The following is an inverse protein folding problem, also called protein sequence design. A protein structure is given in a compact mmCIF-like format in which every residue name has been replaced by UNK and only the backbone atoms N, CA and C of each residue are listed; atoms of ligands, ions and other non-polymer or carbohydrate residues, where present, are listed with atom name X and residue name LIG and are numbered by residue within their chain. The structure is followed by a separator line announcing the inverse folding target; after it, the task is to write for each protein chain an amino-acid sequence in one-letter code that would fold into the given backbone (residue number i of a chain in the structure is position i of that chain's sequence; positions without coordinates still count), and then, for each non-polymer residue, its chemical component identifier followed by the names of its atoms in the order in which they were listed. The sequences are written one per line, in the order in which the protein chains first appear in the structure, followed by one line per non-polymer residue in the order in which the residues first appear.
data_IF_150896680118
#
_entry.id   IF_150896680118
#
_cell.length_a   1.000
_cell.length_b   1.000
_cell.length_c   1.000
_cell.angle_alpha   90.00
_cell.angle_beta   90.00
_cell.angle_gamma   90.00
#
_symmetry.space_group_name_H-M   'P 1'
#
loop_
_entity.id
_entity.type
_entity.pdbx_description
1 polymer ?
#
# COMPACT_ATOMS: atom_id res chain seq x y z
N UNK A 1 -8.97 -25.14 14.35
CA UNK A 1 -8.59 -23.51 14.29
C UNK A 1 -9.90 -22.52 14.10
N UNK A 2 -10.19 -21.80 14.80
CA UNK A 2 -11.40 -20.84 13.97
C UNK A 2 -10.83 -19.65 13.48
N UNK A 3 -10.78 -18.88 12.26
CA UNK A 3 -10.02 -17.72 11.83
C UNK A 3 -11.27 -16.88 11.14
N UNK A 4 -10.96 -15.24 11.32
CA UNK A 4 -11.31 -14.36 10.78
C UNK A 4 -10.63 -14.50 8.89
N UNK A 5 -10.77 -14.13 7.72
CA UNK A 5 -10.72 -14.21 6.53
C UNK A 5 -10.64 -12.38 6.31
N UNK A 6 -9.76 -12.03 6.05
CA UNK A 6 -9.72 -10.76 5.78
C UNK A 6 -10.32 -10.38 4.32
N UNK A 7 -10.50 -8.55 4.23
CA UNK A 7 -10.66 -8.69 2.80
C UNK A 7 -9.72 -8.99 2.10
N UNK A 8 -8.53 -8.01 2.31
CA UNK A 8 -7.44 -8.48 1.44
C UNK A 8 -7.03 -9.65 0.71
N UNK A 9 -7.63 -10.68 1.43
CA UNK A 9 -7.23 -12.63 1.06
C UNK A 9 -8.35 -12.67 0.13
N UNK A 10 -9.61 -12.33 0.54
CA UNK A 10 -10.86 -12.28 -0.35
C UNK A 10 -10.50 -11.51 -1.71
N UNK A 11 -9.69 -10.52 -1.61
CA UNK A 11 -9.88 -9.80 -2.89
C UNK A 11 -8.27 -10.18 -4.40
N UNK A 12 -7.86 -11.07 -3.48
CA UNK A 12 -6.93 -12.25 -4.36
C UNK A 12 -8.15 -12.98 -5.40
N UNK A 13 -9.23 -13.24 -5.27
CA UNK A 13 -10.04 -14.23 -6.23
C UNK A 13 -10.83 -12.86 -7.30
N UNK A 14 -10.88 -11.69 -6.73
CA UNK A 14 -10.96 -10.62 -7.77
C UNK A 14 -10.03 -10.10 -9.24
N UNK A 15 -8.87 -10.57 -8.18
CA UNK A 15 -7.73 -9.73 -9.10
C UNK A 15 -6.95 -10.85 -9.89
N UNK A 16 -6.28 -10.99 -11.28
CA UNK A 16 -5.83 -11.83 -12.01
C UNK A 16 -4.61 -11.87 -12.00
N UNK A 17 -3.76 -12.16 -10.44
CA UNK A 17 -2.86 -12.62 -9.79
C UNK A 17 -2.61 -13.94 -9.61
N UNK A 18 -2.31 -14.58 -10.60
CA UNK A 18 -2.20 -16.55 -10.68
C UNK A 18 -1.94 -17.02 -8.53
N UNK A 19 -0.55 -16.59 -8.35
CA UNK A 19 -0.09 -16.79 -7.18
C UNK A 19 -0.74 -16.71 -5.87
N UNK A 20 -1.47 -15.52 -5.73
CA UNK A 20 -1.66 -14.86 -4.66
C UNK A 20 -3.30 -15.57 -4.30
N UNK A 21 -4.41 -16.06 -6.00
CA UNK A 21 -5.86 -16.93 -5.99
C UNK A 21 -5.18 -18.22 -5.77
N UNK A 22 -4.06 -18.56 -5.88
CA UNK A 22 -4.11 -20.37 -5.49
C UNK A 22 -3.87 -20.20 -4.28
N UNK A 23 -3.15 -19.26 -3.51
CA UNK A 23 -2.69 -19.72 -2.06
C UNK A 23 -4.01 -19.35 -1.43
N UNK A 24 -4.99 -18.65 -1.71
CA UNK A 24 -6.20 -18.08 -1.31
C UNK A 24 -7.40 -19.31 -1.23
N UNK A 25 -7.34 -19.83 -2.74
CA UNK A 25 -8.10 -20.80 -3.15
C UNK A 25 -7.73 -22.25 -2.26
N UNK A 26 -5.99 -22.33 -1.65
CA UNK A 26 -5.67 -23.70 -0.84
C UNK A 26 -6.07 -23.44 0.14
N UNK A 27 -6.48 -22.02 0.96
CA UNK A 27 -7.03 -21.76 2.23
C UNK A 27 -8.13 -21.75 2.20
N UNK A 28 -8.92 -21.71 1.38
CA UNK A 28 -10.98 -21.81 1.46
C UNK A 28 -11.02 -23.40 1.55
N UNK A 29 -10.03 -24.70 0.06
CA UNK A 29 -10.44 -25.60 0.49
C UNK A 29 -9.86 -26.50 1.72
N UNK A 30 -8.81 -25.69 2.39
CA UNK A 30 -8.74 -26.32 3.79
C UNK A 30 -10.00 -25.83 4.54
N UNK A 31 -10.47 -24.78 5.03
CA UNK A 31 -12.04 -24.46 5.74
C UNK A 31 -13.31 -25.18 5.21
N UNK A 32 -13.36 -25.72 3.91
CA UNK A 32 -14.40 -26.36 3.13
C UNK A 32 -14.38 -27.58 3.94
N UNK A 33 -13.01 -28.42 4.14
CA UNK A 33 -12.47 -29.53 4.15
C UNK A 33 -13.09 -29.87 5.92
N UNK A 34 -13.41 -29.00 6.43
CA UNK A 34 -13.43 -28.58 7.82
C UNK A 34 -12.62 -28.90 8.84
N UNK A 35 -11.19 -28.71 8.56
CA UNK A 35 -10.16 -28.68 9.27
C UNK A 35 -9.81 -27.66 9.80
N UNK A 36 -10.34 -26.61 9.49
CA UNK A 36 -10.61 -25.56 10.23
C UNK A 36 -11.72 -24.42 9.82
N UNK A 37 -12.23 -23.66 10.67
CA UNK A 37 -13.75 -23.00 10.58
C UNK A 37 -13.51 -21.23 9.98
N UNK A 38 -14.12 -21.18 8.86
CA UNK A 38 -13.47 -19.86 8.23
C UNK A 38 -14.59 -19.04 8.51
N UNK A 39 -14.19 -17.87 8.92
CA UNK A 39 -15.62 -16.70 9.37
C UNK A 39 -15.10 -15.35 8.72
N UNK A 40 -16.20 -14.78 7.77
CA UNK A 40 -15.98 -13.38 7.39
C UNK A 40 -17.15 -12.33 8.40
N UNK A 41 -16.24 -11.02 8.41
CA UNK A 41 -17.04 -9.77 9.17
C UNK A 41 -18.03 -9.45 8.26
N UNK A 42 -19.58 -9.18 8.59
CA UNK A 42 -20.48 -9.08 8.22
C UNK A 42 -20.00 -7.85 7.22
N UNK A 43 -19.22 -6.75 7.89
CA UNK A 43 -18.78 -5.35 7.27
C UNK A 43 -17.85 -5.92 5.62
N UNK A 44 -17.39 -6.88 5.88
CA UNK A 44 -16.51 -7.09 4.95
C UNK A 44 -17.16 -7.88 3.29
N UNK A 45 -17.86 -8.60 4.17
CA UNK A 45 -19.07 -9.64 3.00
C UNK A 45 -19.71 -8.41 2.06
N UNK A 46 -19.90 -7.35 2.81
CA UNK A 46 -20.39 -6.19 1.71
C UNK A 46 -19.79 -5.58 0.56
N UNK A 47 -18.26 -5.22 1.33
CA UNK A 47 -17.26 -4.51 0.44
C UNK A 47 -17.03 -5.61 -0.72
N UNK A 48 -16.89 -6.75 -0.26
CA UNK A 48 -16.12 -8.15 -1.03
C UNK A 48 -17.13 -7.72 -2.02
N UNK A 49 -18.53 -8.18 -1.64
CA UNK A 49 -19.75 -8.22 -2.94
C UNK A 49 -19.47 -7.26 -3.99
N UNK A 50 -19.68 -5.64 -3.32
CA UNK A 50 -19.62 -4.70 -3.77
C UNK A 50 -17.83 -4.37 -4.89
N UNK A 51 -16.91 -4.73 -3.99
CA UNK A 51 -15.36 -4.89 -5.65
C UNK A 51 -15.79 -6.18 -6.28
N UNK A 52 -16.23 -7.44 -6.31
CA UNK A 52 -16.34 -8.21 -7.18
C UNK A 52 -17.08 -8.09 -8.24
N UNK A 53 -18.16 -7.24 -7.98
CA UNK A 53 -19.31 -5.87 -9.23
C UNK A 53 -18.22 -5.22 -9.93
N UNK A 54 -17.34 -4.45 -9.28
CA UNK A 54 -16.91 -3.64 -10.25
C UNK A 54 -15.56 -4.52 -11.12
N UNK A 55 -14.92 -5.29 -10.06
CA UNK A 55 -13.96 -5.67 -11.00
C UNK A 55 -14.31 -6.89 -12.00
N UNK A 56 -15.59 -7.88 -11.80
CA UNK A 56 -15.66 -9.00 -12.14
C UNK A 56 -17.08 -8.93 -13.22
N UNK A 57 -17.53 -8.04 -13.07
CA UNK A 57 -19.24 -7.51 -13.25
C UNK A 57 -20.03 -8.50 -12.42
N UNK A 58 -21.11 -8.28 -12.84
CA UNK A 58 -22.68 -8.43 -11.74
C UNK A 58 -22.57 -10.47 -11.67
N UNK A 59 -22.41 -10.90 -13.04
CA UNK A 59 -22.44 -12.38 -13.31
C UNK A 59 -21.24 -13.32 -12.47
N UNK A 60 -20.01 -12.79 -12.61
CA UNK A 60 -18.92 -13.68 -12.01
C UNK A 60 -19.19 -13.20 -10.23
N UNK A 61 -19.14 -11.77 -9.87
CA UNK A 61 -19.57 -11.31 -8.46
C UNK A 61 -20.46 -12.26 -8.04
N UNK A 62 -21.30 -12.97 -8.51
CA UNK A 62 -22.44 -13.60 -7.89
C UNK A 62 -21.94 -15.05 -7.55
N UNK A 63 -21.39 -15.13 -8.69
CA UNK A 63 -20.41 -16.90 -8.58
C UNK A 63 -19.99 -16.65 -7.43
N UNK A 64 -18.49 -15.95 -7.38
CA UNK A 64 -17.63 -16.02 -6.55
C UNK A 64 -18.17 -15.34 -5.24
N UNK A 65 -19.00 -14.97 -5.03
CA UNK A 65 -19.28 -14.80 -3.84
C UNK A 65 -20.17 -15.49 -3.39
N UNK A 66 -21.11 -16.31 -3.64
CA UNK A 66 -21.94 -17.62 -3.83
C UNK A 66 -21.07 -18.66 -2.97
N UNK A 67 -19.23 -18.54 -4.10
CA UNK A 67 -18.63 -20.01 -3.24
C UNK A 67 -18.34 -19.27 -2.18
N UNK A 68 -17.92 -18.06 -1.84
CA UNK A 68 -17.21 -17.66 -0.54
C UNK A 68 -18.24 -17.56 0.16
N UNK A 69 -19.40 -17.56 0.68
CA UNK A 69 -20.35 -17.36 1.58
C UNK A 69 -20.97 -19.18 1.67
N UNK A 70 -20.32 -20.34 0.46
CA UNK A 70 -20.59 -21.24 0.79
C UNK A 70 -19.82 -22.09 1.69
N UNK A 71 -18.26 -21.10 1.99
CA UNK A 71 -17.26 -22.03 2.62
C UNK A 71 -17.27 -21.25 4.20
N UNK A 72 -17.10 -19.79 4.29
CA UNK A 72 -17.19 -19.45 5.12
C UNK A 72 -18.42 -18.58 5.72
N UNK A 73 -18.52 -18.70 7.37
CA UNK A 73 -19.68 -18.06 8.09
C UNK A 73 -19.57 -16.65 8.01
N UNK A 74 -20.45 -15.45 8.04
CA UNK A 74 -20.59 -14.70 8.18
C UNK A 74 -20.15 -13.93 10.11
N UNK A 75 -19.98 -13.55 10.42
CA UNK A 75 -20.13 -13.09 11.75
C UNK A 75 -20.39 -11.73 12.23
N UNK A 76 -21.27 -10.93 13.37
CA UNK A 76 -21.59 -9.89 13.02
C UNK A 76 -21.38 -9.68 14.37
N UNK A 77 -20.73 -8.38 15.01
CA UNK A 77 -21.05 -7.72 16.29
C UNK A 77 -21.94 -6.81 16.59
N UNK A 78 -22.26 -6.99 17.87
CA UNK A 78 -23.64 -5.87 18.87
C UNK A 78 -22.38 -5.01 19.49
N UNK A 79 -21.66 -3.52 18.20
CA UNK A 79 -21.12 -2.91 18.80
C UNK A 79 -21.38 -1.99 20.96
N UNK A 80 -20.87 -2.90 21.79
CA UNK A 80 -20.91 -2.29 22.99
C UNK A 80 -20.13 -1.29 22.90
N UNK A 81 -20.25 0.12 24.01
CA UNK A 81 -19.53 1.01 24.34
C UNK A 81 -17.84 0.65 24.14
N UNK A 82 -17.38 -0.50 25.08
CA UNK A 82 -16.08 -1.21 25.01
C UNK A 82 -15.52 -1.14 24.11
N UNK A 83 -16.26 -1.60 22.74
CA UNK A 83 -15.56 -2.09 21.76
C UNK A 83 -15.70 -0.93 20.69
N UNK A 84 -16.35 0.27 20.97
CA UNK A 84 -15.84 1.14 20.50
C UNK A 84 -14.52 1.72 20.37
N UNK A 85 -14.54 1.92 21.89
CA UNK A 85 -12.92 2.76 22.34
C UNK A 85 -11.83 1.75 21.72
N UNK A 86 -11.68 0.15 22.01
CA UNK A 86 -10.51 -0.09 21.63
C UNK A 86 -10.85 -0.52 19.80
N UNK A 87 -11.94 0.04 19.06
CA UNK A 87 -11.75 0.02 17.52
C UNK A 87 -11.24 1.49 17.37
N UNK A 88 -11.10 2.68 18.27
CA UNK A 88 -10.22 3.67 18.06
C UNK A 88 -9.02 3.64 18.03
N UNK A 89 -8.69 2.54 19.50
CA UNK A 89 -7.31 2.83 19.10
C UNK A 89 -6.67 1.66 18.29
N UNK A 90 -7.18 0.96 17.50
CA UNK A 90 -6.61 -0.18 16.48
C UNK A 90 -6.69 0.48 15.52
N UNK A 91 -7.54 1.64 15.29
CA UNK A 91 -8.07 2.22 13.79
C UNK A 91 -6.58 2.58 14.05
N UNK A 92 -5.79 3.87 14.65
CA UNK A 92 -4.79 4.55 14.78
C UNK A 92 -3.21 3.71 14.53
N UNK A 93 -3.53 2.49 14.75
CA UNK A 93 -2.28 0.95 14.73
C UNK A 93 -2.50 0.77 13.14
N UNK A 94 -3.78 0.43 13.22
CA UNK A 94 -4.07 -0.58 12.38
C UNK A 94 -4.70 -0.38 10.50
N UNK A 95 -5.21 0.67 10.57
CA UNK A 95 -6.07 1.12 9.83
C UNK A 95 -7.35 0.81 10.04
N UNK A 96 -8.46 1.59 9.42
CA UNK A 96 -10.07 1.01 9.83
C UNK A 96 -10.27 0.10 9.36
N UNK A 97 -10.10 -0.61 8.18
CA UNK A 97 -10.58 -2.41 7.35
C UNK A 97 -9.81 -3.04 8.46
N UNK A 98 -9.06 -2.57 8.74
CA UNK A 98 -7.97 -3.89 9.44
C UNK A 98 -8.66 -3.86 11.22
N UNK A 99 -8.81 -2.76 11.91
CA UNK A 99 -9.35 -2.27 13.02
C UNK A 99 -10.68 -3.20 13.12
N UNK A 100 -11.67 -2.63 12.24
CA UNK A 100 -12.49 -3.70 12.17
C UNK A 100 -12.42 -4.83 12.17
N UNK A 101 -11.96 -5.43 11.09
CA UNK A 101 -11.85 -7.12 11.37
C UNK A 101 -11.48 -7.31 12.24
N UNK A 102 -10.42 -6.64 13.17
CA UNK A 102 -10.25 -7.22 14.65
C UNK A 102 -11.17 -7.51 15.66
N UNK A 103 -11.97 -5.85 15.70
CA UNK A 103 -13.33 -6.24 16.29
C UNK A 103 -13.84 -7.15 16.76
N UNK A 104 -14.26 -8.08 15.13
CA UNK A 104 -15.36 -8.66 14.78
C UNK A 104 -14.54 -9.65 15.09
N UNK A 105 -13.08 -10.16 14.84
CA UNK A 105 -12.33 -11.27 15.21
C UNK A 105 -12.35 -11.77 17.13
N UNK A 106 -11.74 -10.42 17.75
CA UNK A 106 -12.15 -10.82 19.29
C UNK A 106 -13.37 -10.75 19.89
N UNK A 107 -14.76 -10.26 19.37
CA UNK A 107 -16.17 -10.09 19.76
C UNK A 107 -16.61 -11.48 19.12
N UNK A 108 -16.18 -12.26 18.85
CA UNK A 108 -16.60 -13.22 18.23
C UNK A 108 -16.12 -14.61 18.54
N UNK A 109 -14.70 -14.30 19.61
CA UNK A 109 -13.54 -15.19 20.50
C UNK A 109 -12.70 -16.45 19.15
N UNK A 110 -12.96 -15.49 18.42
CA UNK A 110 -11.68 -16.87 16.67
C UNK A 110 -10.43 -16.19 17.49
N UNK A 111 -9.50 -17.34 16.77
CA UNK A 111 -8.54 -17.75 17.20
C UNK A 111 -6.97 -16.60 16.29
N UNK A 112 -7.87 -16.08 15.22
CA UNK A 112 -6.40 -15.63 14.38
C UNK A 112 -7.25 -14.90 13.41
N UNK A 113 -6.69 -13.32 13.20
CA UNK A 113 -6.94 -13.26 11.91
C UNK A 113 -6.38 -13.34 10.56
N UNK A 114 -6.67 -13.62 9.50
CA UNK A 114 -6.09 -14.16 8.47
C UNK A 114 -6.09 -12.78 7.52
N UNK A 115 -5.08 -12.53 6.84
CA UNK A 115 -4.59 -11.32 6.14
C UNK A 115 -3.59 -11.31 5.71
N UNK A 116 -3.80 -10.33 4.33
CA UNK A 116 -1.62 -10.30 3.64
C UNK A 116 -1.06 -9.31 4.21
N UNK A 117 -1.41 -8.47 5.24
CA UNK A 117 -0.64 -7.39 6.42
C UNK A 117 0.04 -8.24 7.40
N UNK A 118 0.08 -9.47 7.45
CA UNK A 118 0.27 -9.97 8.80
C UNK A 118 1.51 -9.83 8.92
N UNK A 119 2.37 -9.64 8.20
CA UNK A 119 3.80 -9.25 9.17
C UNK A 119 3.69 -7.79 9.08
N UNK A 120 3.06 -6.86 9.25
CA UNK A 120 3.29 -5.19 9.22
C UNK A 120 2.03 -5.27 10.65
N UNK A 121 1.18 -6.46 10.65
CA UNK A 121 0.60 -5.48 11.98
C UNK A 121 1.01 -6.69 13.07
N UNK A 122 1.91 -7.90 12.71
CA UNK A 122 2.42 -8.26 13.82
C UNK A 122 3.66 -7.43 14.63
N UNK A 123 4.25 -6.53 13.81
CA UNK A 123 5.37 -5.44 14.06
C UNK A 123 4.99 -4.60 15.12
N UNK A 124 3.90 -4.74 14.69
CA UNK A 124 3.19 -3.16 15.64
C UNK A 124 2.35 -3.58 16.75
N UNK A 125 2.69 -4.96 17.29
CA UNK A 125 2.57 -5.60 18.90
C UNK A 125 1.33 -5.95 18.93
N UNK A 126 0.48 -5.96 18.08
CA UNK A 126 -1.23 -6.69 18.24
C UNK A 126 -1.10 -7.83 19.10
N UNK A 127 -1.75 -7.71 20.19
CA UNK A 127 -1.97 -9.02 21.16
C UNK A 127 -3.30 -10.11 21.05
N UNK A 128 -3.85 -9.84 19.78
CA UNK A 128 -4.21 -10.87 19.04
C UNK A 128 -3.55 -10.94 18.01
N UNK A 129 -3.43 -12.73 17.14
CA UNK A 129 -2.69 -13.40 16.23
C UNK A 129 -3.00 -12.78 15.25
N UNK A 130 -2.55 -12.55 14.64
CA UNK A 130 -2.61 -12.29 13.22
C UNK A 130 -1.41 -13.37 11.99
N UNK A 131 -2.48 -13.73 11.14
CA UNK A 131 -1.05 -14.80 10.06
C UNK A 131 -1.41 -14.22 8.88
N UNK A 132 -0.42 -14.99 8.22
CA UNK A 132 -0.77 -14.39 6.40
C UNK A 132 -0.95 -15.64 6.43
N UNK A 133 -1.60 -16.05 4.64
CA UNK A 133 -1.95 -17.35 4.12
C UNK A 133 -0.77 -18.33 4.69
N UNK A 134 0.20 -18.31 3.71
CA UNK A 134 0.91 -19.12 4.26
C UNK A 134 1.26 -19.40 5.28
N UNK A 135 1.14 -19.00 6.55
CA UNK A 135 1.19 -19.10 8.08
C UNK A 135 0.65 -20.29 8.08
N UNK A 136 -1.23 -19.85 7.49
CA UNK A 136 -1.79 -20.81 7.94
C UNK A 136 -2.17 -22.05 7.13
N UNK A 137 -1.13 -22.08 5.90
CA UNK A 137 -0.98 -23.40 5.46
C UNK A 137 0.03 -24.42 5.52
N UNK A 138 1.07 -23.49 6.59
CA UNK A 138 2.37 -23.86 7.06
C UNK A 138 2.20 -24.74 8.27
N UNK A 139 1.08 -24.57 8.89
CA UNK A 139 0.72 -24.85 10.07
C UNK A 139 -0.09 -26.59 9.99
N UNK A 140 -0.50 -27.04 8.71
CA UNK A 140 -0.93 -27.60 8.57
C UNK A 140 0.13 -28.93 8.75
N UNK A 141 -0.46 -30.23 9.38
CA UNK A 141 0.42 -31.37 9.13
C UNK A 141 0.45 -31.81 7.55
N UNK A 142 1.78 -32.33 7.56
CA UNK A 142 1.99 -32.73 6.40
C UNK A 142 1.49 -34.62 5.82
N UNK A 143 0.29 -33.83 5.28
CA UNK A 143 -0.39 -35.20 4.53
C UNK A 143 -0.54 -34.95 2.78
N UNK A 144 -0.77 -33.86 2.47
CA UNK A 144 -0.60 -33.56 1.48
C UNK A 144 0.86 -33.80 0.58
N UNK A 145 1.67 -34.71 0.01
CA UNK A 145 2.73 -35.17 -0.17
C UNK A 145 3.61 -35.00 -1.79
N UNK A 146 4.69 -34.81 -1.65
CA UNK A 146 5.39 -34.80 -2.88
C UNK A 146 5.11 -34.44 -4.31
N UNK A 147 6.31 -33.51 -4.35
CA UNK A 147 6.93 -33.00 -5.93
C UNK A 147 7.09 -31.64 -6.16
N UNK A 148 7.83 -31.04 -5.45
CA UNK A 148 9.30 -30.06 -6.15
C UNK A 148 10.52 -30.14 -5.62
N UNK A 149 11.80 -30.70 -5.71
CA UNK A 149 12.41 -30.53 -5.23
C UNK A 149 13.69 -29.55 -5.86
N UNK A 150 13.73 -28.44 -5.82
CA UNK A 150 14.86 -27.83 -6.70
C UNK A 150 16.31 -27.57 -5.42
N UNK A 151 17.63 -27.43 -5.52
CA UNK A 151 18.33 -27.79 -4.84
C UNK A 151 18.81 -26.07 -4.08
N UNK A 152 19.16 -26.27 -3.27
CA UNK A 152 19.58 -25.32 -2.32
C UNK A 152 21.15 -25.06 -2.54
N UNK A 153 21.67 -23.64 -2.89
CA UNK A 153 22.82 -23.10 -3.41
C UNK A 153 22.95 -22.59 -1.92
N UNK A 154 24.03 -22.60 -2.15
CA UNK A 154 25.05 -22.62 -0.42
C UNK A 154 25.73 -21.42 -0.56
N UNK A 155 25.11 -20.64 0.77
CA UNK A 155 25.91 -19.43 0.90
C UNK A 155 27.14 -19.36 1.47
N UNK A 156 27.98 -18.55 0.30
CA UNK A 156 29.26 -18.46 1.14
C UNK A 156 29.47 -17.23 1.53
N UNK A 157 29.51 -17.07 3.00
CA UNK A 157 29.88 -15.58 3.67
C UNK A 157 31.59 -15.32 3.09
N UNK A 158 31.48 -14.34 2.45
CA UNK A 158 33.03 -13.37 3.15
C UNK A 158 33.25 -12.47 3.22
N UNK A 159 33.99 -11.17 3.48
CA UNK A 159 34.03 -10.67 4.70
C UNK A 159 33.94 -9.24 4.15
N UNK A 160 33.36 -8.22 4.81
CA UNK A 160 33.27 -6.88 4.95
C UNK A 160 34.63 -6.28 4.86
N UNK A 161 35.27 -5.57 4.59
CA UNK A 161 36.09 -3.96 4.20
C UNK A 161 35.82 -2.97 3.13
N UNK A 162 35.29 -1.90 4.03
CA UNK A 162 34.78 -0.39 4.05
C UNK A 162 36.28 -0.30 3.42
N UNK A 163 35.98 0.52 2.33
CA UNK A 163 36.26 1.70 1.72
C UNK A 163 35.13 2.35 1.44
N UNK A 164 34.63 3.51 1.88
CA UNK A 164 34.38 4.71 1.18
C UNK A 164 34.64 5.63 0.17
N UNK A 165 33.93 5.30 -0.82
CA UNK A 165 33.96 6.76 -1.29
C UNK A 165 32.64 7.28 -1.79
N UNK A 166 32.61 8.60 -1.78
CA UNK A 166 31.83 9.58 -1.38
C UNK A 166 30.82 10.00 -2.60
N UNK A 167 30.81 9.32 -3.75
CA UNK A 167 30.24 9.28 -5.06
C UNK A 167 29.44 8.29 -5.70
N UNK A 168 29.31 7.60 -4.62
CA UNK A 168 28.23 6.00 -5.19
C UNK A 168 26.94 6.14 -4.96
N UNK A 169 26.47 7.22 -4.07
CA UNK A 169 25.56 7.33 -3.10
C UNK A 169 24.03 7.91 -4.17
N UNK A 170 24.08 8.30 -5.27
CA UNK A 170 23.16 8.50 -6.42
C UNK A 170 22.88 7.44 -6.95
N UNK A 171 23.52 6.17 -7.21
CA UNK A 171 22.59 5.09 -8.49
C UNK A 171 22.26 3.94 -7.92
N UNK A 172 21.96 3.69 -5.96
CA UNK A 172 21.65 2.49 -5.67
C UNK A 172 20.08 2.98 -4.99
N UNK A 173 19.49 3.79 -5.56
CA UNK A 173 18.09 4.20 -5.35
C UNK A 173 17.29 3.41 -6.20
N UNK A 174 16.23 2.61 -5.81
CA UNK A 174 15.35 1.83 -6.25
C UNK A 174 14.36 2.64 -6.58
N UNK A 175 14.35 2.26 -8.19
CA UNK A 175 13.18 3.32 -9.13
C UNK A 175 12.22 2.99 -8.40
N UNK A 176 11.01 3.91 -7.76
CA UNK A 176 9.44 4.14 -7.47
C UNK A 176 8.83 3.66 -8.91
N UNK A 177 8.14 2.55 -8.82
CA UNK A 177 6.94 2.13 -10.03
C UNK A 177 6.19 2.22 -9.94
N UNK A 178 5.57 2.95 -10.82
CA UNK A 178 4.28 3.90 -10.99
C UNK A 178 3.44 3.06 -11.45
N UNK A 179 3.88 1.95 -12.77
CA UNK A 179 2.91 1.17 -13.19
C UNK A 179 2.34 0.18 -12.17
N UNK A 180 3.23 -0.12 -10.75
CA UNK A 180 2.23 -0.54 -9.95
C UNK A 180 1.51 -0.21 -9.04
N UNK A 181 1.44 1.25 -9.13
CA UNK A 181 0.45 2.27 -8.73
C UNK A 181 -0.74 2.30 -9.59
N UNK A 182 -0.88 1.93 -10.80
CA UNK A 182 -1.76 2.45 -11.52
C UNK A 182 -2.64 1.18 -12.30
N UNK A 183 -1.59 -0.47 -11.35
CA UNK A 183 -2.04 -1.81 -11.07
C UNK A 183 -2.66 -1.71 -9.54
N UNK A 184 -3.06 -0.52 -8.92
CA UNK A 184 -3.49 -0.85 -7.65
C UNK A 184 -2.25 -1.12 -6.66
N UNK A 185 -0.84 -1.51 -7.20
CA UNK A 185 0.24 -2.66 -6.44
C UNK A 185 1.21 -1.19 -5.69
N UNK A 186 1.07 -1.40 -4.51
CA UNK A 186 1.05 -0.28 -3.92
C UNK A 186 2.35 -1.07 -2.73
N UNK A 187 2.73 -2.06 -2.73
CA UNK A 187 3.98 -3.20 -1.78
C UNK A 187 5.31 -2.24 -1.67
N UNK A 188 5.88 -2.03 -3.05
CA UNK A 188 6.76 -1.11 -3.54
C UNK A 188 6.99 0.25 -2.73
N UNK A 189 5.42 0.70 -3.17
CA UNK A 189 5.71 1.88 -2.69
C UNK A 189 5.45 2.07 -1.28
N UNK A 190 4.87 1.56 -0.28
CA UNK A 190 5.07 1.16 0.99
C UNK A 190 6.84 1.15 2.08
N UNK A 191 7.06 0.18 1.25
CA UNK A 191 8.44 0.27 1.72
C UNK A 191 9.13 1.23 1.60
N UNK A 192 9.24 1.97 0.67
CA UNK A 192 9.98 2.96 0.05
C UNK A 192 9.22 4.53 0.51
N UNK A 193 8.20 4.18 1.68
CA UNK A 193 7.55 5.32 2.65
C UNK A 193 6.85 6.19 1.47
N UNK A 194 6.16 5.63 0.52
CA UNK A 194 4.82 6.14 0.04
C UNK A 194 3.74 5.82 0.43
N UNK A 195 3.13 6.80 0.98
CA UNK A 195 1.68 6.63 1.85
C UNK A 195 0.62 7.30 0.93
N UNK A 196 -0.88 6.85 1.41
CA UNK A 196 -1.82 7.72 1.11
C UNK A 196 -2.04 8.79 1.19
N UNK A 197 -2.62 9.80 0.51
CA UNK A 197 -2.41 11.45 0.70
C UNK A 197 -3.01 11.84 2.06
N UNK A 198 -4.23 10.64 2.26
CA UNK A 198 -5.13 11.24 3.63
C UNK A 198 -4.01 10.82 4.93
N UNK A 199 -2.97 9.77 4.65
CA UNK A 199 -2.53 9.60 6.08
C UNK A 199 -1.27 10.89 6.62
N UNK A 200 -0.88 11.38 5.73
CA UNK A 200 0.17 13.00 5.58
C UNK A 200 -0.94 14.28 5.83
N UNK A 201 -1.18 14.57 4.45
CA UNK A 201 -1.56 15.96 4.31
C UNK A 201 -3.63 15.82 4.61
N UNK A 202 -4.07 14.68 4.58
CA UNK A 202 -5.83 14.67 5.29
C UNK A 202 -6.02 15.05 6.26
N UNK A 203 -4.60 15.57 7.20
CA UNK A 203 -4.76 15.63 8.84
C UNK A 203 -4.56 16.81 8.54
N UNK A 204 -3.77 17.54 8.24
CA UNK A 204 -3.09 18.88 8.15
C UNK A 204 -4.03 20.18 7.54
N UNK A 205 -4.36 20.31 6.37
CA UNK A 205 -5.71 21.57 5.94
C UNK A 205 -6.47 20.55 5.10
N UNK A 206 -7.63 21.66 5.28
CA UNK A 206 -9.23 21.54 4.42
C UNK A 206 -8.69 22.14 2.97
N UNK A 207 -7.52 22.67 3.26
CA UNK A 207 -7.54 23.80 1.53
C UNK A 207 -7.16 22.80 0.89
N UNK A 208 -6.36 21.57 1.45
CA UNK A 208 -4.99 20.68 0.60
C UNK A 208 -6.62 19.50 0.71
N UNK A 209 -7.22 19.40 0.73
CA UNK A 209 -8.26 18.35 0.88
C UNK A 209 -9.03 17.72 -0.85
N UNK A 210 -9.13 19.25 -1.70
CA UNK A 210 -9.92 19.17 -2.28
C UNK A 210 -9.07 19.61 -3.99
N UNK A 211 -7.22 19.29 -3.68
CA UNK A 211 -6.72 19.44 -4.99
C UNK A 211 -6.59 18.05 -5.39
N UNK A 212 -6.78 17.28 -4.68
CA UNK A 212 -6.26 15.55 -5.59
C UNK A 212 -7.58 15.35 -6.14
N UNK A 213 -9.00 15.88 -5.76
CA UNK A 213 -10.25 15.78 -6.53
C UNK A 213 -10.54 15.48 -8.17
N UNK A 214 -10.12 16.41 -8.88
CA UNK A 214 -9.99 16.42 -10.50
C UNK A 214 -9.61 15.18 -11.36
N UNK A 215 -8.52 14.92 -10.70
CA UNK A 215 -7.67 13.78 -11.39
C UNK A 215 -8.07 12.36 -11.44
N UNK A 216 -8.95 11.24 -11.96
CA UNK A 216 -8.77 10.29 -12.08
C UNK A 216 -7.92 9.90 -12.06
N UNK A 217 -7.37 9.15 -10.92
CA UNK A 217 -6.32 7.96 -10.73
C UNK A 217 -5.41 7.79 -9.50
N UNK A 218 -4.75 7.30 -9.41
CA UNK A 218 -4.07 6.81 -7.66
C UNK A 218 -3.09 8.01 -7.58
N UNK A 219 -2.98 8.37 -6.44
CA UNK A 219 -1.85 8.80 -5.55
C UNK A 219 -1.44 8.53 -4.42
N UNK A 220 -0.12 8.40 -4.28
CA UNK A 220 0.75 8.88 -2.90
C UNK A 220 1.62 9.80 -2.29
N UNK A 221 1.73 9.68 -1.54
CA UNK A 221 2.67 11.20 -0.67
C UNK A 221 3.96 10.51 0.25
N UNK A 222 4.93 11.39 -0.30
CA UNK A 222 6.16 10.98 0.52
C UNK A 222 6.52 11.84 1.56
N UNK A 223 6.34 12.16 3.00
CA UNK A 223 7.09 12.94 3.74
C UNK A 223 8.44 13.02 3.59
N UNK A 224 8.87 13.58 3.75
CA UNK A 224 10.09 14.90 3.86
C UNK A 224 10.54 15.38 4.85
N UNK A 225 11.77 15.00 5.80
CA UNK A 225 12.05 15.58 7.11
C UNK A 225 13.44 16.34 6.20
N UNK A 226 13.72 17.46 6.74
CA UNK A 226 14.93 18.02 5.96
C UNK A 226 15.89 18.07 7.49
N UNK A 227 17.18 18.45 7.65
CA UNK A 227 18.03 18.87 8.73
C UNK A 227 17.72 20.07 9.06
N UNK A 228 17.22 20.88 8.56
CA UNK A 228 16.94 22.10 10.08
C UNK A 228 15.24 21.88 10.21
N UNK A 229 14.76 21.01 10.31
CA UNK A 229 13.65 20.46 10.93
C UNK A 229 11.87 21.19 10.07
N UNK A 230 12.28 21.48 9.26
CA UNK A 230 10.85 21.78 7.97
C UNK A 230 10.49 20.45 7.39
N UNK A 231 9.30 20.43 7.66
CA UNK A 231 8.97 18.97 6.84
C UNK A 231 8.20 19.51 5.60
N UNK A 232 8.19 18.72 4.69
CA UNK A 232 7.44 18.66 3.23
C UNK A 232 6.84 17.51 2.94
N UNK A 233 5.74 17.23 1.79
CA UNK A 233 5.31 16.30 1.55
C UNK A 233 5.42 16.50 -0.14
N UNK A 234 6.03 15.38 -1.16
CA UNK A 234 6.04 15.22 -2.08
C UNK A 234 4.51 13.94 -2.54
N UNK A 235 3.84 15.03 -3.18
CA UNK A 235 2.63 14.13 -3.89
C UNK A 235 2.91 13.68 -5.36
N UNK A 236 2.68 12.37 -5.51
CA UNK A 236 2.60 12.11 -7.09
C UNK A 236 0.90 11.26 -7.16
N UNK A 237 1.06 12.04 -8.22
CA UNK A 237 -0.64 12.00 -8.74
C UNK A 237 -0.30 11.37 -10.15
N UNK A 238 -1.12 9.72 -10.22
CA UNK A 238 -0.81 9.55 -11.76
C UNK A 238 -2.38 8.55 -12.36
N UNK A 239 -2.76 9.23 -13.63
CA UNK A 239 -3.70 8.62 -14.08
C UNK A 239 -3.25 8.15 -15.48
N UNK A 240 -4.30 6.86 -16.20
CA UNK A 240 -4.27 6.58 -17.53
C UNK A 240 -5.11 7.55 -18.44
N UNK A 241 -4.24 7.81 -19.48
CA UNK A 241 -4.84 8.89 -20.27
C UNK A 241 -5.66 8.15 -21.70
N UNK A 242 -4.49 7.44 -22.23
CA UNK A 242 -5.03 6.64 -22.90
C UNK A 242 -3.76 4.86 -22.74
N UNK A 243 -4.00 3.59 -24.30
CA UNK A 243 -3.33 2.58 -23.87
C UNK A 243 -1.42 2.81 -23.64
N UNK A 244 -0.75 3.97 -24.22
CA UNK A 244 0.95 4.33 -23.27
C UNK A 244 0.64 4.99 -22.86
N UNK A 245 -0.18 6.01 -22.60
CA UNK A 245 0.19 7.14 -22.11
C UNK A 245 -0.48 7.39 -20.84
N UNK A 246 0.67 8.12 -19.53
CA UNK A 246 0.46 8.48 -18.21
C UNK A 246 0.50 9.82 -18.18
N UNK A 247 -0.79 10.37 -17.56
CA UNK A 247 -0.53 12.02 -17.18
C UNK A 247 -0.14 11.56 -15.50
N UNK A 248 1.53 12.71 -15.28
CA UNK A 248 1.62 12.51 -13.93
C UNK A 248 1.75 14.55 -13.25
N UNK A 249 0.65 14.20 -12.29
CA UNK A 249 1.19 15.60 -11.11
C UNK A 249 2.01 15.16 -9.83
N UNK A 250 2.86 16.54 -9.81
CA UNK A 250 3.48 16.22 -8.61
C UNK A 250 3.46 17.50 -7.72
N UNK A 251 3.21 17.26 -6.83
CA UNK A 251 2.71 18.70 -6.09
C UNK A 251 3.84 18.24 -4.63
N UNK A 252 4.14 19.48 -4.00
CA UNK A 252 4.75 19.90 -2.96
C UNK A 252 4.41 20.69 -2.02
N UNK A 253 4.21 20.66 -0.85
CA UNK A 253 3.38 21.35 0.20
C UNK A 253 4.46 21.22 1.66
N UNK A 254 4.22 21.93 2.47
CA UNK A 254 4.78 22.59 3.43
C UNK A 254 3.99 21.31 5.10
N UNK A 255 4.48 20.76 5.44
CA UNK A 255 3.83 19.88 6.33
C UNK A 255 3.56 20.67 7.53
N UNK A 256 5.51 21.21 7.96
CA UNK A 256 6.03 22.11 9.07
C UNK A 256 4.85 22.99 9.75
N UNK A 257 4.55 24.01 8.36
CA UNK A 257 4.39 25.15 8.29
C UNK A 257 2.89 25.31 6.86
N UNK A 258 1.90 24.90 6.89
CA UNK A 258 0.86 24.49 6.21
C UNK A 258 0.18 25.74 5.44
N UNK A 259 0.76 27.08 5.62
CA UNK A 259 0.44 28.27 5.35
C UNK A 259 1.40 29.17 4.02
N UNK A 260 2.85 28.25 4.32
CA UNK A 260 3.71 28.43 3.55
C UNK A 260 4.84 27.41 3.10
N UNK A 261 5.13 27.02 2.01
CA UNK A 261 5.80 26.42 1.56
C UNK A 261 7.68 27.61 1.34
N UNK A 262 8.39 27.33 1.98
CA UNK A 262 9.32 28.27 2.21
C UNK A 262 9.98 28.37 0.79
N UNK A 263 9.92 30.06 0.89
CA UNK A 263 10.71 30.37 -0.63
C UNK A 263 11.65 30.06 -0.78
N UNK A 264 11.66 29.86 -2.23
CA UNK A 264 13.08 29.13 -3.37
C UNK A 264 12.88 27.76 -3.17
N UNK A 265 12.54 27.47 -2.53
CA UNK A 265 11.94 25.94 -2.86
C UNK A 265 11.83 25.09 -3.77
N UNK A 266 12.58 24.58 -4.81
CA UNK A 266 12.35 24.06 -6.23
C UNK A 266 11.71 22.91 -6.21
N UNK A 267 10.95 22.22 -6.90
CA UNK A 267 10.31 21.12 -7.55
C UNK A 267 11.02 21.29 -8.79
N UNK A 268 11.64 19.90 -9.33
CA UNK A 268 12.47 19.78 -10.49
C UNK A 268 12.66 18.23 -11.34
N UNK A 269 11.99 18.27 -12.57
CA UNK A 269 11.83 16.86 -13.17
C UNK A 269 13.21 17.18 -14.09
N UNK A 270 13.87 15.95 -13.53
CA UNK A 270 15.19 15.47 -14.75
C UNK A 270 14.80 14.39 -15.33
N UNK A 271 15.28 14.77 -17.07
CA UNK A 271 15.22 13.66 -17.80
C UNK A 271 15.93 12.76 -17.44
N UNK A 272 16.12 11.37 -17.44
CA UNK A 272 17.07 10.32 -16.98
C UNK A 272 18.39 10.44 -17.30
N UNK A 273 18.32 10.03 -18.81
CA UNK A 273 18.90 9.62 -19.44
C UNK A 273 19.92 10.86 -19.72
N UNK A 274 19.75 12.56 -20.22
CA UNK A 274 20.48 13.65 -20.29
C UNK A 274 20.59 14.25 -19.19
N UNK A 275 20.37 13.61 -17.63
CA UNK A 275 20.40 14.39 -16.45
C UNK A 275 19.94 16.12 -16.74
N UNK A 276 19.65 16.35 -17.69
CA UNK A 276 19.13 17.97 -18.02
C UNK A 276 17.64 17.97 -17.75
N UNK A 277 17.11 19.46 -16.73
CA UNK A 277 16.20 20.17 -16.86
C UNK A 277 15.06 19.95 -17.37
N UNK A 278 14.02 18.90 -17.22
CA UNK A 278 12.76 19.06 -18.07
C UNK A 278 11.92 19.95 -18.39
N UNK A 279 11.56 20.27 -16.76
CA UNK A 279 10.58 20.64 -16.29
C UNK A 279 11.06 21.42 -14.65
N UNK A 280 10.48 22.48 -14.13
CA UNK A 280 10.62 23.46 -12.37
C UNK A 280 10.10 24.32 -12.72
N UNK A 281 9.63 24.15 -10.97
CA UNK A 281 8.65 25.09 -9.97
C UNK A 281 9.63 25.41 -9.25
N UNK A 282 9.53 26.91 -8.88
CA UNK A 282 10.20 27.32 -7.40
C UNK A 282 8.84 27.90 -7.01
N UNK A 283 8.88 27.80 -5.60
CA UNK A 283 8.07 28.80 -4.44
C UNK A 283 8.66 29.96 -4.24
N UNK A 284 7.38 30.81 -4.12
CA UNK A 284 7.36 32.33 -3.95
C UNK A 284 6.75 32.72 -2.35
N UNK A 285 7.10 33.89 -1.92
CA UNK A 285 6.31 33.92 -0.33
C UNK A 285 4.72 34.14 -0.30
N UNK A 286 4.79 33.10 0.29
CA UNK A 286 2.65 33.53 0.57
C UNK A 286 2.45 31.71 -0.19
N UNK A 287 3.50 30.75 -1.49
CA UNK A 287 2.55 29.94 -1.74
C UNK A 287 2.24 28.46 -0.56
N UNK A 288 1.18 28.59 -1.30
CA UNK A 288 1.03 27.26 -0.21
C UNK A 288 1.68 25.75 -0.45
N UNK A 289 2.12 25.81 -1.90
CA UNK A 289 3.20 24.78 -2.62
C UNK A 289 2.99 24.98 -3.41
N UNK A 290 3.90 23.66 -4.65
CA UNK A 290 4.10 24.20 -5.81
C UNK A 290 3.52 23.31 -6.58
N UNK A 291 3.21 23.09 -8.09
CA UNK A 291 3.10 22.11 -8.61
C UNK A 291 3.72 21.74 -10.11
N UNK A 292 3.74 20.66 -10.46
CA UNK A 292 4.58 20.12 -11.97
C UNK A 292 3.35 19.22 -12.83
N UNK A 293 2.73 19.63 -13.87
CA UNK A 293 2.07 18.44 -14.41
C UNK A 293 2.43 17.87 -15.90
N UNK A 294 2.60 17.06 -16.32
CA UNK A 294 3.56 16.38 -17.27
C UNK A 294 2.69 15.11 -17.88
N UNK A 295 3.23 14.34 -19.24
CA UNK A 295 3.12 13.24 -19.55
C UNK A 295 4.04 12.42 -19.65
N UNK A 296 4.13 10.74 -19.92
CA UNK A 296 4.57 9.98 -19.96
C UNK A 296 4.39 8.87 -20.39
N UNK A 297 5.55 8.15 -21.47
CA UNK A 297 5.19 6.79 -22.12
C UNK A 297 5.20 5.46 -20.95
N UNK A 298 5.00 4.76 -20.86
CA UNK A 298 4.95 3.06 -20.34
C UNK A 298 6.70 2.82 -20.78
N UNK A 299 6.90 2.69 -19.50
CA UNK A 299 8.74 2.37 -19.39
C UNK A 299 9.61 3.93 -19.30
N UNK A 300 9.44 4.80 -19.43
CA UNK A 300 9.88 6.19 -19.64
C UNK A 300 10.69 5.99 -18.12
N UNK A 301 11.38 6.90 -17.81
CA UNK A 301 12.52 6.91 -16.69
C UNK A 301 12.04 8.66 -16.41
N UNK A 302 11.92 9.22 -15.20
CA UNK A 302 12.51 10.33 -14.66
C UNK A 302 12.78 10.50 -13.95
N UNK A 303 13.81 11.16 -12.79
CA UNK A 303 14.23 11.92 -11.70
C UNK A 303 13.20 12.81 -11.49
N UNK A 304 13.00 13.13 -10.06
CA UNK A 304 12.13 14.20 -9.37
C UNK A 304 13.03 14.36 -8.34
N UNK A 305 13.54 16.20 -8.69
CA UNK A 305 14.53 16.90 -7.51
C UNK A 305 13.84 17.27 -6.94
N UNK A 306 13.86 17.78 -5.90
CA UNK A 306 13.75 18.98 -4.86
C UNK A 306 14.82 19.70 -4.09
N UNK A 307 14.90 20.89 -4.06
CA UNK A 307 15.94 21.73 -3.84
C UNK A 307 15.49 22.96 -2.89
N UNK A 308 15.91 22.84 -1.58
CA UNK A 308 15.47 24.01 -0.06
C UNK A 308 16.45 24.13 0.06
N UNK A 309 16.89 25.76 0.53
CA UNK A 309 17.99 25.63 0.71
C UNK A 309 19.60 25.17 0.03
N UNK A 310 20.51 24.52 0.97
CA UNK A 310 21.87 23.99 0.49
C UNK A 310 21.26 22.47 0.76
N UNK A 311 20.04 21.93 0.83
CA UNK A 311 19.75 20.65 0.77
C UNK A 311 19.09 20.30 -0.53
N UNK A 312 19.57 18.51 -1.14
CA UNK A 312 18.62 18.41 -2.01
C UNK A 312 18.18 16.65 -1.64
N UNK A 313 16.85 16.91 -2.77
CA UNK A 313 16.67 15.04 -2.36
C UNK A 313 15.88 14.47 -4.06
N UNK A 314 16.37 13.59 -4.49
CA UNK A 314 16.35 13.21 -5.74
C UNK A 314 15.75 11.60 -5.65
N UNK A 315 14.81 11.62 -6.83
CA UNK A 315 13.84 10.32 -6.24
C UNK A 315 13.65 10.12 -7.72
N UNK A 316 14.11 8.91 -8.00
CA UNK A 316 13.93 7.84 -9.21
C UNK A 316 12.47 7.58 -9.97
N UNK A 317 11.87 7.37 -10.73
CA UNK A 317 10.85 7.18 -11.27
C UNK A 317 10.71 6.60 -12.28
N UNK A 318 9.95 5.48 -12.15
CA UNK A 318 10.00 4.64 -13.92
C UNK A 318 8.37 4.23 -13.95
N UNK A 319 7.95 4.63 -15.39
CA UNK A 319 6.44 4.70 -15.75
C UNK A 319 5.94 3.24 -15.80
#
# INVERSE_FOLDING_TARGET
MRVLVGLSVLMCLLIEQESFSEQTLKLLEIIESQRMEGYVAKATVAKFFYYAKILRGEKDAREIFSMVMGILKECSVDYTILEKDRLYDLIELTGFEVAEELVYAIANNLEALVTLNAQKLNYIGSSFPVLSVEQVLDRQPLEDSFHRYEPIYELKVEPETSLLNPWQTELDQKPVKLNNWLRNDFYDAEQENWYPWEDILGRIQYSYRDAPRHIKGVNRVKKITWDNGCQMALVVHVAIESNNEVDILLQLYAISNPNDLPENTKLVVLDYDLSETFIEAQSQLGDLGIQLRFRADYGDKFSVKIDYDKFSYTYLFMV
#
